data_IF_035860630951
#
_entry.id   IF_035860630951
#
_cell.length_a   1.000
_cell.length_b   1.000
_cell.length_c   1.000
_cell.angle_alpha   90.00
_cell.angle_beta   90.00
_cell.angle_gamma   90.00
#
_symmetry.space_group_name_H-M   'P 1'
#
loop_
_entity.id
_entity.type
_entity.pdbx_description
1 polymer ?
#
# COMPACT_ATOMS: atom_id res chain seq x y z
N UNK A 1 1.02 13.64 20.62
CA UNK A 1 0.58 11.89 19.84
C UNK A 1 1.77 11.75 19.41
N UNK A 2 1.60 10.71 18.79
CA UNK A 2 2.56 8.88 18.74
C UNK A 2 1.57 8.89 17.51
N UNK A 3 2.07 8.52 16.64
CA UNK A 3 1.27 7.99 15.00
C UNK A 3 1.30 6.99 15.22
N UNK A 4 0.48 5.90 15.23
CA UNK A 4 0.84 3.98 15.01
C UNK A 4 1.13 4.52 13.34
N UNK A 5 2.34 3.13 13.18
CA UNK A 5 2.55 2.91 11.98
C UNK A 5 2.64 1.35 12.35
N UNK A 6 2.60 0.68 11.53
CA UNK A 6 2.85 -1.00 10.92
C UNK A 6 4.10 -0.71 9.82
N UNK A 7 5.17 -1.15 10.98
CA UNK A 7 6.66 -1.13 10.33
C UNK A 7 6.50 -2.82 9.68
N UNK A 8 6.66 -2.69 8.43
CA UNK A 8 6.82 -4.28 7.71
C UNK A 8 8.56 -3.66 7.95
N UNK A 9 9.21 -5.36 7.74
CA UNK A 9 10.44 -5.30 7.80
C UNK A 9 11.32 -5.14 6.40
N UNK A 10 10.35 -5.20 5.59
CA UNK A 10 11.21 -4.65 3.82
C UNK A 10 10.29 -3.11 3.64
N UNK A 11 9.77 -2.51 4.16
CA UNK A 11 9.20 -1.47 3.77
C UNK A 11 7.74 -1.72 3.55
N UNK A 12 7.07 -0.70 3.53
CA UNK A 12 6.03 -0.19 2.31
C UNK A 12 5.38 0.97 2.32
N UNK A 13 5.24 1.54 1.23
CA UNK A 13 5.74 3.13 1.26
C UNK A 13 3.97 4.18 1.44
N UNK A 14 3.23 3.10 1.71
CA UNK A 14 1.82 3.10 2.28
C UNK A 14 1.86 3.31 3.51
N UNK A 15 2.06 2.34 4.41
CA UNK A 15 2.18 2.44 5.98
C UNK A 15 3.27 3.76 6.50
N UNK A 16 3.79 3.61 5.33
CA UNK A 16 5.32 4.71 6.05
C UNK A 16 4.82 5.70 5.80
N UNK A 17 3.47 6.56 5.60
CA UNK A 17 3.14 7.16 5.42
C UNK A 17 2.28 8.01 6.74
N UNK A 18 2.27 7.23 7.57
CA UNK A 18 1.73 7.50 8.95
C UNK A 18 3.58 8.38 9.90
N UNK A 19 4.58 8.36 9.55
CA UNK A 19 5.82 8.40 10.07
C UNK A 19 5.75 10.19 9.39
N UNK A 20 5.23 11.03 8.61
CA UNK A 20 5.68 12.46 8.23
C UNK A 20 4.02 12.60 7.87
N UNK A 21 3.25 12.38 7.20
CA UNK A 21 2.28 12.85 6.60
C UNK A 21 1.31 13.99 7.52
N UNK A 22 1.39 13.10 8.60
CA UNK A 22 0.64 13.75 9.77
C UNK A 22 1.12 15.32 10.23
N UNK A 23 2.64 15.18 10.01
CA UNK A 23 3.39 16.48 10.25
C UNK A 23 2.86 17.60 9.46
N UNK A 24 2.24 17.59 8.07
CA UNK A 24 1.85 18.39 7.25
C UNK A 24 0.10 18.45 7.39
N UNK A 25 -0.42 17.47 8.16
CA UNK A 25 -1.71 17.24 8.17
C UNK A 25 -2.56 17.89 9.21
N UNK A 26 -1.27 17.77 10.37
CA UNK A 26 -1.72 18.43 11.65
C UNK A 26 -0.30 18.90 12.33
N UNK A 27 0.43 19.88 11.66
CA UNK A 27 1.42 20.57 12.54
C UNK A 27 1.36 21.16 13.75
N UNK A 28 2.54 20.33 14.40
CA UNK A 28 2.45 20.34 16.28
C UNK A 28 1.83 19.43 16.40
N UNK A 29 1.33 18.16 16.16
CA UNK A 29 0.21 17.38 16.92
C UNK A 29 1.36 16.32 17.53
N UNK A 30 2.36 16.41 17.68
CA UNK A 30 3.33 15.36 18.25
C UNK A 30 3.70 16.20 19.89
N UNK A 31 3.31 17.61 19.59
CA UNK A 31 3.83 18.00 21.24
C UNK A 31 2.72 18.01 21.82
N UNK A 32 1.00 18.18 21.65
CA UNK A 32 0.15 18.13 22.79
C UNK A 32 -0.14 17.54 23.27
N UNK A 33 -0.42 16.02 22.72
CA UNK A 33 -0.94 15.20 24.00
C UNK A 33 -0.13 13.74 23.41
N UNK A 34 0.97 14.04 24.66
CA UNK A 34 2.13 12.68 24.39
C UNK A 34 1.36 11.18 24.79
N UNK A 35 0.35 10.98 25.42
CA UNK A 35 -0.13 9.60 25.90
C UNK A 35 -1.25 9.04 24.76
N UNK A 36 -1.49 10.05 23.75
CA UNK A 36 -2.46 9.88 22.58
C UNK A 36 -2.20 9.08 21.52
N UNK A 37 -2.35 8.16 20.91
CA UNK A 37 -1.78 7.47 20.03
C UNK A 37 -2.70 8.11 18.77
N UNK A 38 -1.96 8.50 17.69
CA UNK A 38 -2.98 8.46 16.47
C UNK A 38 -3.28 7.55 15.46
N UNK A 39 -3.96 7.51 15.19
CA UNK A 39 -4.47 5.88 14.08
C UNK A 39 -5.25 6.44 13.19
N UNK A 40 -4.34 6.35 12.15
CA UNK A 40 -4.02 7.17 10.66
C UNK A 40 -4.43 6.29 9.43
N UNK A 41 -3.49 6.40 8.78
CA UNK A 41 -3.46 5.53 7.57
C UNK A 41 -3.11 3.92 7.74
N UNK A 42 -3.65 3.18 7.00
CA UNK A 42 -3.54 1.62 7.19
C UNK A 42 -5.06 1.55 7.36
N UNK A 43 -4.66 -0.42 7.33
CA UNK A 43 -6.02 -1.24 8.08
C UNK A 43 -5.62 -1.92 9.15
N UNK A 44 -5.41 -1.16 10.82
CA UNK A 44 -4.94 -1.17 11.47
C UNK A 44 -5.83 -1.29 12.60
N UNK A 45 -6.90 -1.50 12.51
CA UNK A 45 -8.36 -1.09 13.13
C UNK A 45 -8.50 -2.46 13.77
N UNK A 46 -7.23 -3.02 14.30
CA UNK A 46 -7.29 -4.68 14.97
C UNK A 46 -7.25 -3.75 16.69
N UNK A 47 -7.79 -4.89 17.21
CA UNK A 47 -6.76 -4.94 18.73
C UNK A 47 -5.87 -5.38 18.96
N UNK A 48 -5.12 -6.53 18.19
CA UNK A 48 -4.05 -7.08 18.39
C UNK A 48 -3.11 -5.91 18.26
N UNK A 49 -3.21 -5.00 17.46
CA UNK A 49 -2.27 -3.82 16.90
C UNK A 49 -2.44 -3.21 17.86
N UNK A 50 -3.60 -2.38 18.64
CA UNK A 50 -3.68 -1.04 19.28
C UNK A 50 -4.01 -1.79 20.37
N UNK A 51 -2.70 -1.07 21.42
CA UNK A 51 -3.24 -1.65 23.09
C UNK A 51 -3.86 -0.78 23.76
N UNK A 52 -4.50 -1.85 24.71
CA UNK A 52 -5.59 -1.30 25.46
C UNK A 52 -5.36 -0.25 26.90
N UNK A 53 -5.61 0.56 27.17
CA UNK A 53 -5.28 1.54 28.27
C UNK A 53 -4.45 2.59 27.89
N UNK A 54 -4.60 2.76 26.08
CA UNK A 54 -3.96 4.26 25.68
C UNK A 54 -5.61 4.84 25.11
N UNK A 55 -5.14 6.24 25.08
CA UNK A 55 -6.22 7.06 23.91
C UNK A 55 -5.52 7.32 22.62
N UNK A 56 -6.98 6.62 21.95
CA UNK A 56 -6.51 6.62 20.35
C UNK A 56 -7.58 7.42 19.62
N UNK A 57 -6.95 8.58 19.14
CA UNK A 57 -7.77 9.45 17.86
C UNK A 57 -7.20 8.46 16.70
N UNK A 58 -8.36 8.36 16.59
CA UNK A 58 -8.62 7.56 15.23
C UNK A 58 -8.98 8.11 13.77
N UNK A 59 -8.39 8.77 12.40
CA UNK A 59 -8.66 9.49 11.36
C UNK A 59 -7.76 8.73 10.33
N UNK A 60 -9.21 8.18 9.29
CA UNK A 60 -9.11 7.89 8.28
C UNK A 60 -8.32 6.50 8.04
N UNK A 61 -8.83 5.90 9.24
CA UNK A 61 -8.22 4.53 9.25
C UNK A 61 -9.41 3.62 8.95
N UNK A 62 -8.72 2.20 8.09
CA UNK A 62 -9.42 0.88 8.01
C UNK A 62 -9.67 -0.25 8.71
N UNK A 63 -10.69 -0.78 9.15
CA UNK A 63 -10.90 -2.52 9.33
C UNK A 63 -10.59 -3.58 8.17
N UNK A 64 -10.11 -4.38 8.34
CA UNK A 64 -9.80 -5.53 7.33
C UNK A 64 -9.60 -6.68 8.08
N UNK A 65 -8.98 -6.87 9.16
CA UNK A 65 -8.31 -8.77 9.31
C UNK A 65 -8.82 -8.31 10.69
N UNK A 66 -9.09 -9.93 11.26
CA UNK A 66 -9.71 -9.90 12.46
C UNK A 66 -10.85 -9.61 13.24
N UNK A 67 -10.75 -9.19 14.65
CA UNK A 67 -12.14 -8.86 15.00
C UNK A 67 -11.89 -6.66 14.91
N UNK A 68 -12.76 -6.21 15.12
CA UNK A 68 -12.98 -5.11 15.26
C UNK A 68 -13.13 -4.49 16.49
N UNK A 69 -12.17 -3.46 16.69
CA UNK A 69 -12.00 -3.28 17.98
C UNK A 69 -13.75 -2.33 18.74
N UNK A 70 -14.05 -2.83 20.13
CA UNK A 70 -14.97 -1.86 20.91
C UNK A 70 -14.34 -0.26 21.17
N UNK A 71 -15.11 0.63 20.22
CA UNK A 71 -15.32 1.86 20.39
C UNK A 71 -15.96 2.62 21.10
N UNK A 72 -16.57 1.77 21.32
CA UNK A 72 -17.94 2.32 22.88
C UNK A 72 -16.58 2.72 24.23
N UNK A 73 -15.27 2.23 24.45
CA UNK A 73 -14.83 2.72 25.50
C UNK A 73 -14.09 3.98 24.99
N UNK A 74 -14.15 4.76 26.16
CA UNK A 74 -14.04 6.26 26.19
C UNK A 74 -12.24 6.34 25.91
N UNK A 75 -11.69 5.27 25.78
CA UNK A 75 -10.27 5.33 25.01
C UNK A 75 -10.20 6.07 23.37
N UNK A 76 -11.74 5.57 23.20
CA UNK A 76 -11.50 5.52 21.63
C UNK A 76 -12.25 7.02 21.33
N UNK A 77 -11.14 8.49 20.44
CA UNK A 77 -12.07 9.08 19.73
C UNK A 77 -12.02 8.99 18.07
N UNK A 78 -12.57 8.36 17.83
CA UNK A 78 -12.87 8.05 16.34
C UNK A 78 -13.93 8.61 15.62
N UNK A 79 -12.87 9.82 14.53
CA UNK A 79 -13.14 11.61 14.05
C UNK A 79 -13.90 11.01 12.57
N UNK A 80 -13.01 10.49 12.05
CA UNK A 80 -13.83 9.46 10.58
C UNK A 80 -12.74 8.28 10.48
N UNK A 81 -13.38 6.87 9.62
CA UNK A 81 -12.88 6.22 9.23
C UNK A 81 -12.81 5.89 7.24
N UNK A 82 -11.85 5.24 7.24
CA UNK A 82 -11.63 5.54 5.70
C UNK A 82 -12.81 4.75 4.44
N UNK A 83 -13.56 4.08 5.07
CA UNK A 83 -14.65 4.36 4.41
C UNK A 83 -15.90 3.59 4.76
N UNK A 84 -17.02 3.36 4.09
CA UNK A 84 -18.47 3.02 4.68
C UNK A 84 -18.51 2.03 5.24
N UNK A 85 -17.92 0.66 4.82
CA UNK A 85 -17.72 -0.93 5.68
C UNK A 85 -16.95 -0.65 6.71
N UNK A 86 -15.90 0.38 6.62
CA UNK A 86 -15.07 0.12 7.95
C UNK A 86 -16.59 1.06 8.99
N UNK A 87 -16.74 1.82 8.33
CA UNK A 87 -17.89 2.69 9.32
C UNK A 87 -19.13 2.01 9.63
N UNK A 88 -19.60 1.31 8.70
CA UNK A 88 -20.93 -0.02 9.48
C UNK A 88 -20.24 -0.95 10.35
N UNK A 89 -19.10 -1.88 10.32
CA UNK A 89 -18.58 -2.32 11.04
C UNK A 89 -18.26 -2.00 12.09
N UNK A 90 -17.73 -1.18 13.01
CA UNK A 90 -17.85 -0.28 14.05
C UNK A 90 -19.05 0.79 14.50
N UNK A 91 -20.53 0.01 13.80
CA UNK A 91 -21.43 0.89 14.17
C UNK A 91 -21.58 2.28 14.34
N UNK A 92 -20.61 2.56 13.29
CA UNK A 92 -20.14 4.39 13.39
C UNK A 92 -21.82 4.90 12.35
N UNK A 93 -21.79 5.84 12.29
CA UNK A 93 -22.60 6.36 11.05
C UNK A 93 -22.22 6.38 9.85
N UNK A 94 -23.00 6.42 8.76
CA UNK A 94 -22.03 5.50 7.46
C UNK A 94 -21.28 6.86 6.56
N UNK A 95 -21.94 8.10 7.25
CA UNK A 95 -20.97 9.73 6.86
C UNK A 95 -19.79 9.84 7.47
N UNK A 96 -19.07 8.88 8.47
CA UNK A 96 -17.67 9.05 9.15
C UNK A 96 -16.98 8.19 8.26
N UNK A 97 -17.51 7.37 7.22
CA UNK A 97 -16.69 7.00 6.32
C UNK A 97 -15.88 7.86 4.97
N UNK A 98 -15.36 8.64 5.26
CA UNK A 98 -14.89 9.63 4.32
C UNK A 98 -14.11 9.39 3.42
N UNK A 99 -12.36 8.85 3.78
CA UNK A 99 -11.55 8.36 2.71
C UNK A 99 -10.36 7.98 3.12
N UNK A 100 -9.56 7.47 2.76
CA UNK A 100 -8.22 7.30 3.48
C UNK A 100 -7.42 8.69 3.23
N UNK A 101 -6.75 8.97 4.17
CA UNK A 101 -5.65 10.00 4.57
C UNK A 101 -4.56 10.42 2.97
N UNK A 102 -4.02 9.93 2.58
CA UNK A 102 -3.59 9.69 1.73
C UNK A 102 -3.90 10.39 0.04
N UNK A 103 -5.37 10.71 0.09
CA UNK A 103 -6.04 11.51 -0.40
C UNK A 103 -5.73 12.74 -0.68
N UNK A 104 -5.22 13.44 0.38
CA UNK A 104 -4.62 14.88 0.61
C UNK A 104 -3.18 14.77 -0.07
N UNK A 105 -2.33 14.20 -0.13
CA UNK A 105 -0.60 14.10 -0.46
C UNK A 105 -0.77 14.81 -1.53
N UNK A 106 -1.73 14.87 -2.86
CA UNK A 106 -1.47 15.61 -4.34
C UNK A 106 -1.76 17.00 -3.48
N UNK A 107 -2.28 17.61 -2.08
CA UNK A 107 -2.24 19.28 -1.77
C UNK A 107 -0.85 19.59 -1.22
N UNK A 108 0.27 18.54 -1.11
CA UNK A 108 1.34 18.95 -1.06
C UNK A 108 1.95 19.60 -1.71
N UNK A 109 2.95 21.27 -1.89
CA UNK A 109 3.69 21.33 -2.79
C UNK A 109 4.78 20.45 -3.30
N UNK A 110 5.41 19.82 -2.51
CA UNK A 110 6.37 18.83 -3.34
C UNK A 110 6.16 17.95 -4.18
N UNK A 111 4.57 17.66 -4.39
CA UNK A 111 3.94 16.87 -5.73
C UNK A 111 3.20 17.47 -6.70
N UNK A 112 3.33 18.81 -6.21
CA UNK A 112 2.34 19.82 -7.63
C UNK A 112 3.30 19.55 -8.73
N UNK A 113 2.67 20.08 -9.91
CA UNK A 113 3.32 20.24 -11.13
C UNK A 113 4.28 19.19 -11.39
N UNK A 114 4.40 17.88 -10.93
CA UNK A 114 5.45 16.92 -11.50
C UNK A 114 4.98 16.34 -12.94
N UNK A 115 5.96 16.55 -14.30
CA UNK A 115 5.61 16.03 -15.44
C UNK A 115 5.98 14.95 -15.40
N UNK A 116 4.86 14.13 -16.28
CA UNK A 116 4.48 12.91 -16.71
C UNK A 116 6.16 12.74 -17.56
N UNK A 117 6.56 11.49 -16.92
CA UNK A 117 7.46 10.84 -17.58
C UNK A 117 7.72 9.65 -17.86
N UNK A 118 6.61 8.56 -17.16
CA UNK A 118 5.74 7.10 -17.22
C UNK A 118 4.64 7.09 -17.92
N UNK A 119 4.71 6.12 -19.14
CA UNK A 119 3.43 6.12 -19.71
C UNK A 119 2.46 4.95 -19.07
N UNK A 120 2.66 3.67 -18.46
CA UNK A 120 2.29 2.73 -17.80
C UNK A 120 3.18 2.44 -16.94
N UNK A 121 2.73 2.38 -15.19
CA UNK A 121 3.74 1.99 -14.37
C UNK A 121 3.14 1.13 -13.63
N UNK A 122 3.76 -0.47 -13.01
CA UNK A 122 3.16 -1.58 -12.39
C UNK A 122 3.36 -1.22 -11.03
N UNK A 123 1.88 -1.31 -10.04
CA UNK A 123 2.57 -1.11 -8.29
C UNK A 123 2.43 -2.28 -8.06
N UNK A 124 3.19 -3.45 -7.47
CA UNK A 124 2.62 -4.83 -7.17
C UNK A 124 2.29 -4.52 -5.47
N UNK A 125 2.19 -5.73 -4.93
CA UNK A 125 1.86 -5.62 -3.20
C UNK A 125 3.40 -6.09 -3.44
N UNK A 126 3.58 -5.52 -1.66
CA UNK A 126 5.30 -5.33 -1.20
C UNK A 126 5.47 -7.03 -1.19
N UNK A 127 4.64 -8.18 -0.40
CA UNK A 127 5.30 -9.42 -0.51
C UNK A 127 5.31 -9.87 -2.16
N UNK A 128 4.72 -9.35 -3.41
CA UNK A 128 4.57 -9.83 -4.47
C UNK A 128 6.15 -9.08 -5.33
N UNK A 129 6.54 -7.91 -4.66
CA UNK A 129 8.04 -7.45 -4.77
C UNK A 129 8.74 -8.10 -4.28
N UNK A 130 8.54 -8.78 -2.93
CA UNK A 130 9.50 -9.42 -2.14
C UNK A 130 9.90 -10.86 -2.95
N UNK A 131 8.98 -11.75 -3.53
CA UNK A 131 8.83 -13.05 -3.60
C UNK A 131 9.08 -13.43 -5.25
N UNK A 132 8.29 -12.55 -5.77
CA UNK A 132 7.92 -12.41 -7.34
C UNK A 132 9.44 -11.31 -8.40
N UNK A 133 9.58 -11.72 -9.23
CA UNK A 133 9.97 -11.77 -10.45
C UNK A 133 9.62 -10.17 -11.21
N UNK A 134 8.83 -9.48 -10.54
CA UNK A 134 7.76 -8.63 -11.31
C UNK A 134 9.02 -7.79 -12.37
N UNK A 135 10.14 -7.15 -12.00
CA UNK A 135 11.18 -6.50 -12.77
C UNK A 135 10.87 -7.02 -13.98
N UNK A 136 11.26 -8.33 -14.31
CA UNK A 136 11.16 -8.74 -15.56
C UNK A 136 10.64 -9.22 -16.18
N UNK A 137 9.53 -9.26 -15.48
CA UNK A 137 7.60 -8.96 -16.52
C UNK A 137 7.55 -8.05 -16.51
N UNK A 138 7.62 -6.92 -15.96
CA UNK A 138 7.23 -5.46 -16.14
C UNK A 138 7.72 -4.82 -17.67
N UNK A 139 9.09 -5.16 -18.06
CA UNK A 139 9.72 -4.68 -19.27
C UNK A 139 9.06 -5.56 -20.55
N UNK A 140 8.79 -6.84 -20.81
CA UNK A 140 8.12 -7.39 -21.46
C UNK A 140 6.79 -6.97 -22.00
N UNK A 141 5.78 -6.21 -20.68
CA UNK A 141 4.68 -6.16 -20.92
C UNK A 141 4.26 -4.46 -21.20
N UNK A 142 5.76 -4.11 -21.48
CA UNK A 142 5.80 -2.58 -21.46
C UNK A 142 5.49 -1.60 -20.26
N UNK A 143 5.50 -2.33 -19.23
CA UNK A 143 5.20 -1.29 -17.98
C UNK A 143 6.25 -0.65 -17.28
N UNK A 144 6.62 0.62 -16.76
CA UNK A 144 7.60 0.43 -15.56
C UNK A 144 6.77 -0.26 -14.35
N UNK A 145 8.13 -0.91 -14.20
CA UNK A 145 8.42 -1.58 -12.65
C UNK A 145 8.58 -0.24 -11.27
N UNK A 146 7.69 -0.66 -10.76
CA UNK A 146 7.84 0.33 -9.82
C UNK A 146 7.74 -0.57 -8.20
N UNK A 147 9.00 0.17 -7.42
CA UNK A 147 8.97 -0.89 -5.83
C UNK A 147 8.19 -0.31 -5.15
N UNK A 148 6.87 -1.03 -4.50
CA UNK A 148 6.12 -0.49 -3.15
C UNK A 148 6.85 -0.12 -1.63
N UNK A 149 8.56 -0.62 -2.10
CA UNK A 149 9.04 -1.10 -0.68
C UNK A 149 10.49 0.21 -0.76
N UNK A 150 10.10 0.74 -1.59
CA UNK A 150 11.24 1.97 -2.04
C UNK A 150 10.89 3.26 -0.81
N UNK A 151 11.88 4.37 -0.36
CA UNK A 151 11.43 5.23 0.15
C UNK A 151 10.27 6.46 -0.48
N UNK A 152 9.27 6.35 0.24
CA UNK A 152 7.74 6.67 0.32
C UNK A 152 7.43 7.91 -0.62
N UNK A 153 8.24 9.14 -0.56
CA UNK A 153 8.26 10.02 -1.35
C UNK A 153 8.81 10.01 -2.54
N UNK A 154 9.59 9.07 -3.10
CA UNK A 154 10.18 8.85 -4.70
C UNK A 154 9.11 7.70 -5.16
N UNK A 155 8.44 6.97 -4.43
CA UNK A 155 7.31 6.15 -4.86
C UNK A 155 6.12 7.03 -5.11
N UNK A 156 5.35 7.56 -4.14
CA UNK A 156 4.44 8.96 -4.55
C UNK A 156 4.76 9.69 -6.42
N UNK A 157 5.67 9.91 -5.79
CA UNK A 157 6.66 10.87 -6.98
C UNK A 157 6.26 10.51 -8.41
N UNK A 158 6.78 8.98 -8.18
CA UNK A 158 6.81 7.95 -9.69
C UNK A 158 5.28 7.75 -9.85
N UNK A 159 4.84 7.74 -9.09
CA UNK A 159 3.16 7.19 -9.03
C UNK A 159 2.39 8.90 -9.65
N UNK A 160 2.57 9.88 -9.16
CA UNK A 160 2.29 11.03 -9.66
C UNK A 160 2.83 11.94 -11.37
N UNK A 161 4.22 11.23 -11.23
CA UNK A 161 4.47 11.29 -13.10
C UNK A 161 4.18 9.98 -13.68
N UNK A 162 3.39 9.17 -13.23
CA UNK A 162 2.74 8.18 -14.40
C UNK A 162 1.06 8.76 -15.29
N UNK A 163 1.25 8.21 -16.41
CA UNK A 163 0.18 8.36 -17.33
C UNK A 163 -0.60 7.67 -17.18
N UNK A 164 -0.52 6.37 -16.42
CA UNK A 164 -1.52 5.52 -16.29
C UNK A 164 -1.01 4.60 -14.73
N UNK A 165 -1.31 3.93 -13.82
CA UNK A 165 -1.38 2.67 -13.10
C UNK A 165 -1.73 1.91 -13.27
N UNK A 166 -1.04 0.50 -13.45
CA UNK A 166 -1.68 -1.18 -12.80
C UNK A 166 -1.08 -1.11 -11.49
N UNK A 167 -2.60 -1.19 -10.55
CA UNK A 167 -2.08 -1.44 -9.30
C UNK A 167 -2.40 -2.35 -8.44
N UNK A 168 -1.40 -3.63 -7.99
CA UNK A 168 -1.86 -4.61 -6.80
C UNK A 168 -2.13 -4.08 -5.37
N UNK A 169 -0.92 -2.94 -5.42
CA UNK A 169 -1.14 -1.84 -3.75
C UNK A 169 -2.29 -0.95 -3.96
N UNK A 170 -3.13 -1.10 -3.24
CA UNK A 170 -4.00 -0.32 -2.61
C UNK A 170 -3.65 0.97 -2.64
N UNK A 171 -2.68 1.51 -1.44
CA UNK A 171 -1.93 2.80 -1.73
C UNK A 171 -1.79 3.25 -2.96
N UNK A 172 -1.04 2.56 -3.97
CA UNK A 172 -0.82 2.70 -5.31
C UNK A 172 -1.85 3.12 -5.95
N UNK A 173 -3.31 2.33 -5.53
CA UNK A 173 -4.62 3.03 -6.49
C UNK A 173 -4.95 3.99 -5.94
N UNK A 174 -4.98 4.35 -4.45
CA UNK A 174 -5.78 5.69 -3.41
C UNK A 174 -4.56 6.75 -4.09
N UNK A 175 -3.54 6.60 -4.56
CA UNK A 175 -2.48 8.05 -4.47
C UNK A 175 -2.90 7.94 -6.31
N UNK A 176 -2.61 6.88 -6.94
CA UNK A 176 -3.14 7.36 -8.50
C UNK A 176 -4.68 8.07 -8.68
N UNK A 177 -5.95 7.44 -7.78
CA UNK A 177 -6.77 8.25 -7.74
C UNK A 177 -6.89 9.81 -7.41
N UNK A 178 -5.96 9.49 -6.45
CA UNK A 178 -5.90 11.09 -6.26
C UNK A 178 -4.99 12.17 -6.49
N UNK A 179 -4.46 11.48 -7.09
CA UNK A 179 -3.29 12.05 -8.25
C UNK A 179 -4.43 12.13 -9.99
N UNK A 180 -5.33 11.87 -9.86
CA UNK A 180 -5.86 12.05 -11.20
C UNK A 180 -5.03 10.75 -12.40
N UNK A 181 -4.50 10.19 -11.73
CA UNK A 181 -3.47 9.11 -12.93
C UNK A 181 -4.39 7.93 -12.81
N UNK A 182 -5.37 7.82 -14.23
CA UNK A 182 -6.04 6.68 -14.24
C UNK A 182 -4.94 5.70 -13.58
N UNK A 183 -6.33 4.49 -13.31
CA UNK A 183 -5.67 3.27 -12.81
C UNK A 183 -6.33 1.92 -13.13
N UNK A 184 -5.85 0.84 -12.67
CA UNK A 184 -6.46 -0.24 -13.54
C UNK A 184 -5.88 -1.16 -11.90
N UNK A 185 -7.02 -1.72 -11.21
CA UNK A 185 -6.95 -2.83 -10.05
C UNK A 185 -6.05 -4.17 -10.82
N UNK A 186 -5.36 -4.89 -10.07
CA UNK A 186 -5.00 -6.39 -10.33
C UNK A 186 -4.27 -6.66 -9.04
N UNK A 187 -4.82 -8.15 -9.40
CA UNK A 187 -4.93 -8.77 -8.00
C UNK A 187 -4.14 -10.51 -8.83
N UNK A 188 -2.67 -10.46 -8.02
CA UNK A 188 -1.93 -11.68 -7.85
C UNK A 188 -2.21 -13.51 -7.47
N UNK A 189 -3.13 -12.70 -6.22
CA UNK A 189 -3.59 -13.43 -5.05
C UNK A 189 -5.10 -13.65 -4.72
N UNK A 190 -5.86 -14.40 -4.02
CA UNK A 190 -7.42 -14.24 -3.83
C UNK A 190 -7.26 -14.34 -2.26
N UNK A 191 -6.15 -14.17 -1.72
CA UNK A 191 -5.98 -13.75 -0.57
C UNK A 191 -5.76 -12.13 -0.14
N UNK A 192 -5.89 -11.51 -1.38
CA UNK A 192 -5.63 -9.85 -1.45
C UNK A 192 -7.12 -9.43 -0.30
N UNK A 193 -7.22 -9.28 0.20
CA UNK A 193 -8.34 -8.44 1.02
C UNK A 193 -9.71 -7.29 0.44
N UNK A 194 -10.17 -8.07 -0.43
CA UNK A 194 -11.60 -7.54 -0.84
C UNK A 194 -12.08 -6.42 -0.54
N UNK A 195 -12.46 -6.56 1.32
CA UNK A 195 -12.56 -5.58 2.26
C UNK A 195 -12.45 -4.14 2.10
N UNK A 196 -10.94 -4.27 2.42
CA UNK A 196 -10.29 -2.89 2.24
C UNK A 196 -10.38 -2.30 1.21
N UNK A 197 -9.92 -2.99 -0.11
CA UNK A 197 -10.15 -2.57 -1.62
C UNK A 197 -11.95 -1.49 -1.60
N UNK A 198 -12.82 -2.60 -1.71
CA UNK A 198 -13.81 -2.27 -2.00
C UNK A 198 -14.58 -0.85 -0.48
N UNK A 199 -14.14 -1.20 0.45
CA UNK A 199 -14.47 -0.13 1.38
C UNK A 199 -13.32 1.45 0.72
N UNK A 200 -12.10 1.80 0.80
CA UNK A 200 -11.82 2.86 0.13
C UNK A 200 -13.00 3.05 -1.41
N UNK A 201 -12.85 2.23 -2.43
CA UNK A 201 -13.46 2.17 -3.27
C UNK A 201 -15.24 2.95 -3.26
N UNK A 202 -15.40 2.34 -2.69
CA UNK A 202 -16.91 2.87 -2.04
C UNK A 202 -16.83 4.46 -2.00
N UNK A 203 -15.89 4.61 -0.67
CA UNK A 203 -15.83 5.76 -0.37
C UNK A 203 -15.69 7.02 -1.47
N UNK A 204 -15.04 6.47 -2.25
CA UNK A 204 -14.75 7.44 -3.70
C UNK A 204 -15.33 7.56 -4.94
N UNK A 205 -16.37 6.71 -4.41
CA UNK A 205 -17.15 5.89 -5.95
C UNK A 205 -16.50 5.59 -6.97
N UNK A 206 -15.22 5.10 -6.86
CA UNK A 206 -14.77 3.87 -7.53
C UNK A 206 -15.15 2.68 -7.50
N UNK A 207 -14.83 1.75 -8.58
CA UNK A 207 -15.39 0.47 -8.33
C UNK A 207 -14.04 -0.91 -8.25
N UNK A 208 -13.96 -1.65 -7.38
CA UNK A 208 -12.98 -2.34 -7.51
C UNK A 208 -13.05 -4.18 -8.09
N UNK A 209 -12.87 -3.65 -9.25
CA UNK A 209 -12.63 -4.79 -10.28
C UNK A 209 -11.68 -5.52 -10.78
N UNK A 210 -10.83 -5.97 -9.59
CA UNK A 210 -9.27 -6.62 -9.68
C UNK A 210 -9.37 -7.36 -11.17
N UNK A 211 -8.78 -6.86 -12.23
CA UNK A 211 -8.16 -8.28 -13.31
C UNK A 211 -6.82 -9.31 -12.40
N UNK A 212 -7.25 -10.80 -12.94
CA UNK A 212 -6.34 -11.97 -12.09
C UNK A 212 -4.85 -11.91 -13.00
N UNK A 213 -3.51 -11.89 -12.25
CA UNK A 213 -2.74 -11.97 -13.01
C UNK A 213 -1.83 -13.07 -12.36
N UNK A 214 -1.34 -13.89 -13.04
CA UNK A 214 -0.80 -14.99 -12.17
C UNK A 214 0.59 -14.49 -11.60
N UNK A 215 1.13 -15.46 -10.03
CA UNK A 215 1.96 -14.50 -9.64
C UNK A 215 3.60 -15.78 -11.09
N UNK A 216 4.21 -14.50 -10.66
CA UNK A 216 5.63 -14.66 -11.48
C UNK A 216 6.82 -15.65 -11.14
N UNK A 217 6.62 -15.80 -9.63
CA UNK A 217 7.54 -17.36 -9.14
C UNK A 217 6.88 -18.35 -8.16
N UNK A 218 7.94 -19.51 -8.14
CA UNK A 218 7.25 -20.52 -7.04
C UNK A 218 7.30 -20.20 -5.82
N UNK A 219 8.28 -19.04 -5.36
CA UNK A 219 8.45 -18.32 -4.11
C UNK A 219 7.24 -17.23 -3.48
N UNK A 220 6.58 -16.29 -4.91
CA UNK A 220 5.53 -15.58 -4.37
C UNK A 220 4.22 -16.96 -4.83
N UNK A 221 4.12 -17.64 -5.02
CA UNK A 221 3.09 -18.68 -4.75
C UNK A 221 2.97 -19.36 -3.69
N UNK A 222 4.44 -19.33 -2.85
CA UNK A 222 4.06 -20.64 -1.66
C UNK A 222 3.76 -19.16 -0.37
N UNK A 223 4.29 -18.00 -0.33
CA UNK A 223 4.18 -16.97 0.42
C UNK A 223 2.81 -16.37 -0.11
N UNK A 224 2.00 -16.54 -0.56
CA UNK A 224 0.58 -15.77 -1.38
C UNK A 224 -0.33 -17.01 -0.84
N UNK A 225 0.53 -18.26 -0.63
CA UNK A 225 -0.79 -19.45 -0.71
C UNK A 225 -1.56 -19.45 -1.95
N UNK A 226 -0.97 -19.51 -3.25
CA UNK A 226 -1.40 -19.58 -4.66
C UNK A 226 -0.88 -20.50 -5.29
N UNK A 227 -1.57 -20.80 -6.14
CA UNK A 227 -1.11 -21.71 -7.29
C UNK A 227 -0.16 -21.09 -8.12
N UNK A 228 0.92 -21.81 -8.53
CA UNK A 228 1.90 -21.69 -10.07
C UNK A 228 1.91 -22.71 -11.00
N UNK A 229 1.56 -22.06 -11.73
CA UNK A 229 0.99 -23.07 -13.21
C UNK A 229 -0.03 -24.15 -12.67
N UNK A 230 -0.92 -24.16 -11.98
CA UNK A 230 -1.91 -24.34 -11.75
C UNK A 230 -1.83 -25.90 -10.59
N UNK A 231 -0.18 -25.91 -10.39
CA UNK A 231 -0.04 -26.71 -8.83
C UNK A 231 -0.10 -25.84 -7.61
N UNK A 232 -0.53 -26.22 -6.16
CA UNK A 232 -0.83 -26.03 -5.32
C UNK A 232 0.55 -26.54 -4.59
N UNK A 233 1.04 -25.50 -3.33
CA UNK A 233 2.60 -25.73 -2.79
C UNK A 233 2.37 -25.52 -1.32
N UNK A 234 1.21 -26.21 -0.78
CA UNK A 234 1.11 -25.86 0.93
C UNK A 234 2.08 -26.71 1.28
N UNK A 235 2.98 -26.13 1.87
CA UNK A 235 4.08 -26.76 3.11
C UNK A 235 4.26 -27.86 3.53
N UNK A 236 4.23 -29.04 2.86
CA UNK A 236 4.14 -30.42 3.43
C UNK A 236 5.71 -30.58 3.69
N UNK A 237 6.03 -30.17 4.47
CA UNK A 237 8.02 -31.39 4.52
C UNK A 237 8.29 -30.34 5.44
N UNK A 238 8.38 -30.82 7.30
CA UNK A 238 9.27 -30.06 8.05
C UNK A 238 10.81 -30.46 8.07
N UNK A 239 11.50 -29.45 7.60
CA UNK A 239 13.06 -29.07 8.51
C UNK A 239 12.87 -28.20 9.69
N UNK A 240 12.99 -28.46 11.07
CA UNK A 240 13.61 -27.32 11.99
C UNK A 240 14.62 -26.74 11.67
N UNK A 241 14.73 -25.58 12.26
CA UNK A 241 15.64 -24.29 11.56
C UNK A 241 16.63 -24.65 12.75
N UNK A 242 17.73 -24.87 12.62
CA UNK A 242 19.03 -24.83 12.59
C UNK A 242 19.40 -24.07 13.38
N UNK A 243 19.90 -24.28 15.05
CA UNK A 243 20.58 -23.14 15.49
C UNK A 243 21.66 -22.20 15.39
N UNK A 244 21.52 -20.87 14.82
CA UNK A 244 23.12 -20.28 15.30
C UNK A 244 23.27 -19.25 15.85
N UNK A 245 23.90 -18.99 16.66
CA UNK A 245 24.31 -18.27 17.59
C UNK A 245 25.02 -16.85 17.38
N UNK A 246 25.04 -15.82 17.88
CA UNK A 246 25.68 -14.87 17.21
C UNK A 246 27.25 -14.59 16.94
N UNK A 247 27.63 -14.22 16.17
CA UNK A 247 29.35 -13.51 15.93
C UNK A 247 29.46 -11.74 16.05
N UNK A 248 29.81 -11.33 16.54
CA UNK A 248 29.77 -10.12 16.78
C UNK A 248 29.94 -8.83 16.02
N UNK A 249 30.03 -7.59 15.78
CA UNK A 249 30.15 -6.47 14.90
C UNK A 249 31.41 -6.11 14.96
N UNK A 250 31.26 -5.69 13.91
CA UNK A 250 32.81 -4.77 13.95
C UNK A 250 32.22 -3.94 12.59
N UNK A 251 32.40 -2.61 12.35
CA UNK A 251 31.85 -1.49 11.76
C UNK A 251 33.13 -1.53 10.69
N UNK A 252 32.49 -1.44 9.27
CA UNK A 252 33.37 -0.53 7.94
C UNK A 252 32.38 -0.15 6.65
N UNK A 253 31.87 1.16 6.96
CA UNK A 253 31.59 1.70 5.56
C UNK A 253 32.76 1.94 4.27
N UNK A 254 32.07 0.98 3.45
CA UNK A 254 32.64 0.76 2.07
C UNK A 254 31.97 0.98 0.76
N UNK A 255 31.77 2.12 0.15
CA UNK A 255 31.61 2.56 -1.39
C UNK A 255 32.04 1.14 -2.39
N UNK A 256 31.01 0.79 -3.11
CA UNK A 256 32.06 -0.34 -3.96
C UNK A 256 31.83 0.17 -5.32
N UNK A 257 32.41 1.43 -5.95
CA UNK A 257 32.72 1.45 -7.39
C UNK A 257 33.34 -0.18 -8.35
N UNK A 258 32.63 -0.57 -8.80
CA UNK A 258 32.38 -1.68 -9.70
C UNK A 258 33.54 -1.48 -11.04
N UNK A 259 34.56 -2.02 -10.87
CA UNK A 259 35.71 -2.51 -12.37
C UNK A 259 35.67 -4.18 -12.94
N UNK A 260 35.72 -4.17 -14.15
CA UNK A 260 34.85 -5.46 -14.90
C UNK A 260 35.55 -6.59 -15.07
N UNK A 261 34.86 -7.73 -14.87
CA UNK A 261 35.16 -9.07 -14.85
C UNK A 261 34.20 -9.84 -14.85
N UNK A 262 33.90 -10.69 -16.93
CA UNK A 262 34.00 -11.54 -17.10
C UNK A 262 32.04 -11.86 -17.50
N UNK A 263 32.51 -12.55 -18.70
CA UNK A 263 30.79 -12.76 -19.51
C UNK A 263 30.07 -13.93 -19.78
N UNK A 264 29.11 -14.30 -19.73
CA UNK A 264 28.73 -15.80 -20.79
C UNK A 264 27.92 -16.73 -19.45
N UNK A 265 27.01 -16.18 -18.29
CA UNK A 265 26.02 -17.10 -18.33
C UNK A 265 24.80 -16.75 -17.88
N UNK A 266 24.56 -15.03 -18.83
CA UNK A 266 23.17 -14.36 -18.38
C UNK A 266 22.19 -14.59 -19.53
N UNK A 267 22.44 -15.38 -20.63
CA UNK A 267 21.70 -15.83 -21.57
C UNK A 267 20.60 -16.80 -21.62
N UNK A 268 21.36 -18.34 -21.02
CA UNK A 268 20.23 -19.21 -21.04
C UNK A 268 19.21 -18.80 -18.88
N UNK A 269 19.68 -18.84 -18.32
CA UNK A 269 19.24 -18.40 -17.50
C UNK A 269 18.12 -17.14 -17.53
N UNK A 270 18.11 -15.87 -18.65
CA UNK A 270 17.32 -15.05 -18.79
C UNK A 270 16.20 -15.59 -19.19
N UNK A 271 16.36 -16.29 -20.39
CA UNK A 271 15.37 -17.23 -20.88
C UNK A 271 14.25 -18.03 -20.45
N UNK A 272 15.15 -18.85 -19.32
CA UNK A 272 14.21 -19.82 -18.00
C UNK A 272 13.43 -18.92 -17.96
N UNK A 273 13.96 -17.58 -17.22
CA UNK A 273 13.06 -16.50 -16.17
C UNK A 273 12.01 -16.17 -17.11
N UNK A 274 12.23 -15.99 -18.43
CA UNK A 274 10.79 -15.25 -19.60
C UNK A 274 9.96 -16.41 -19.43
N UNK A 275 10.22 -17.51 -19.78
CA UNK A 275 9.46 -18.50 -19.94
C UNK A 275 8.94 -18.09 -18.62
N UNK A 276 9.81 -18.89 -17.71
CA UNK A 276 8.84 -19.16 -16.13
C UNK A 276 7.37 -17.85 -15.77
N UNK A 277 7.76 -17.07 -16.48
CA UNK A 277 7.01 -15.72 -16.01
C UNK A 277 6.18 -14.93 -17.19
N UNK A 278 5.89 -15.88 -17.90
CA UNK A 278 5.34 -15.80 -19.29
C UNK A 278 3.52 -15.86 -19.04
N UNK A 279 3.02 -16.42 -18.38
CA UNK A 279 1.59 -16.70 -18.29
C UNK A 279 1.34 -15.06 -17.40
N UNK A 280 2.19 -14.65 -16.48
CA UNK A 280 2.06 -13.31 -15.63
C UNK A 280 2.57 -12.07 -16.81
N UNK A 281 3.54 -12.15 -17.64
CA UNK A 281 3.45 -11.37 -18.95
C UNK A 281 2.59 -11.11 -19.44
N UNK A 282 2.25 -12.22 -19.57
CA UNK A 282 0.34 -11.85 -20.96
C UNK A 282 -0.35 -11.23 -20.03
N UNK A 283 -0.75 -11.97 -19.12
CA UNK A 283 -2.17 -11.67 -18.13
C UNK A 283 -1.52 -9.70 -17.60
N UNK A 284 -0.64 -9.17 -17.28
CA UNK A 284 0.14 -8.29 -17.18
C UNK A 284 -0.02 -7.24 -18.22
N UNK A 285 0.27 -7.54 -19.46
CA UNK A 285 -0.27 -6.83 -20.47
C UNK A 285 -1.29 -6.61 -20.87
N UNK A 286 -2.22 -7.44 -20.90
CA UNK A 286 -3.85 -7.84 -21.08
C UNK A 286 -4.64 -6.89 -19.95
N UNK A 287 -4.37 -7.02 -18.70
CA UNK A 287 -4.78 -6.23 -17.89
C UNK A 287 -4.32 -4.58 -17.75
N UNK A 288 -3.12 -4.30 -18.71
CA UNK A 288 -2.84 -2.85 -19.00
C UNK A 288 -3.32 -2.08 -19.92
N UNK A 289 -4.66 -3.03 -20.77
CA UNK A 289 -5.06 -3.01 -21.94
C UNK A 289 -6.46 -2.19 -21.92
N UNK A 290 -6.84 -2.73 -20.34
CA UNK A 290 -8.66 -2.61 -19.93
C UNK A 290 -8.87 -1.37 -19.89
N UNK A 291 -9.65 -0.82 -19.92
CA UNK A 291 -10.22 0.67 -19.76
C UNK A 291 -9.98 1.45 -18.28
N UNK A 292 -9.23 2.09 -18.00
CA UNK A 292 -8.89 2.49 -16.99
C UNK A 292 -10.20 3.41 -16.19
N UNK A 293 -9.94 3.65 -14.74
CA UNK A 293 -10.85 4.80 -14.50
C UNK A 293 -10.23 5.24 -13.31
N UNK A 294 -11.39 5.74 -13.25
CA UNK A 294 -10.62 7.26 -12.06
C UNK A 294 -12.32 7.90 -11.01
N UNK A 295 -12.23 7.59 -9.35
CA UNK A 295 -13.24 8.33 -9.06
C UNK A 295 -14.07 9.40 -10.03
N UNK A 296 -15.10 10.13 -9.70
CA UNK A 296 -15.91 11.06 -9.99
C UNK A 296 -15.20 12.23 -9.20
N UNK A 297 -14.47 13.40 -10.08
CA UNK A 297 -13.71 14.92 -9.29
C UNK A 297 -14.58 15.23 -8.23
N UNK A 298 -16.14 15.58 -8.15
CA UNK A 298 -17.07 15.53 -7.53
C UNK A 298 -16.92 15.22 -6.18
N UNK A 299 -17.04 13.80 -6.40
CA UNK A 299 -16.67 12.69 -5.24
C UNK A 299 -15.38 13.22 -4.40
N UNK A 300 -14.71 12.81 -5.13
CA UNK A 300 -13.07 13.41 -4.68
C UNK A 300 -12.49 14.47 -4.08
N UNK A 301 -13.39 15.65 -4.16
CA UNK A 301 -13.56 17.01 -3.55
C UNK A 301 -14.05 16.79 -2.37
N UNK A 302 -15.40 16.74 -2.23
CA UNK A 302 -16.65 16.04 -1.37
C UNK A 302 -15.38 15.24 0.01
N UNK A 303 -15.12 14.42 -0.24
CA UNK A 303 -14.04 13.63 0.81
C UNK A 303 -13.10 14.43 1.43
N UNK A 304 -12.32 14.91 0.24
CA UNK A 304 -11.01 15.86 0.60
C UNK A 304 -11.78 17.33 1.57
N UNK A 305 -12.60 18.04 1.22
CA UNK A 305 -13.04 19.04 2.27
C UNK A 305 -13.53 18.48 3.49
N UNK A 306 -14.47 17.57 3.37
CA UNK A 306 -14.96 17.13 4.66
C UNK A 306 -14.05 16.28 5.52
N UNK A 307 -12.76 15.73 4.77
CA UNK A 307 -11.56 15.15 5.89
C UNK A 307 -10.76 16.21 6.38
N UNK A 308 -10.72 17.52 5.73
CA UNK A 308 -10.28 19.08 5.88
C UNK A 308 -10.99 19.59 6.94
N UNK A 309 -12.33 19.07 7.17
CA UNK A 309 -13.16 19.93 8.32
C UNK A 309 -12.97 19.27 9.36
N UNK A 310 -12.81 17.62 9.42
CA UNK A 310 -12.00 16.83 10.41
C UNK A 310 -10.94 17.38 11.09
N UNK A 311 -10.32 17.42 10.28
CA UNK A 311 -9.17 18.04 11.22
C UNK A 311 -8.92 19.58 11.52
N UNK A 312 -9.76 20.51 11.26
CA UNK A 312 -10.40 21.62 11.85
C UNK A 312 -10.84 21.32 12.76
N UNK A 313 -11.46 20.19 13.62
CA UNK A 313 -12.38 19.91 14.80
C UNK A 313 -11.14 19.44 15.48
N UNK A 314 -10.57 18.69 14.97
CA UNK A 314 -9.09 18.05 15.68
C UNK A 314 -8.39 19.31 16.41
N UNK A 315 -8.07 19.98 15.22
CA UNK A 315 -7.37 21.29 15.77
C UNK A 315 -7.76 22.26 17.08
N UNK A 316 -9.22 22.02 16.84
CA UNK A 316 -10.31 23.13 17.86
C UNK A 316 -9.77 22.73 19.23
N UNK A 317 -9.99 20.99 19.17
CA UNK A 317 -10.27 19.90 20.37
C UNK A 317 -8.70 19.02 21.19
N UNK A 318 -7.55 19.48 20.57
CA UNK A 318 -6.90 18.75 20.93
C UNK A 318 -5.17 19.95 21.05
N UNK A 319 -5.47 21.09 19.97
CA UNK A 319 -4.59 22.25 20.18
C UNK A 319 -4.55 23.51 20.89
#
# INVERSE_FOLDING_TARGET
MQPYYWASHHGNFGDDLNLWLWDYLLPGFRDVHADTMLVGVGTVLNPVLLPPGQKKLVIGSGYGYGEAPDINDPEWDVRCVRGPLTAAKLGLPLDRGITDPAALIPDMPEFQNLPKIHKKTFVPHWESAEFGMWQSVCEPAGLTWLDPRGEAKSVIRAIAQSEMIVAESMHGAILADAFRVPWIAVSTSRSINNFKWNDWAQSVGATYNPHFVPVSTRAEAVAKKTKFWGMSFDGGGGQQPAHHEPASADASVMTRTSAPTAPAQSGLRGMAKQVLAAPSILALWQASRTEPQLSPDAMLQDKKQRFRAVLDEIRRDYF
#
